data_IF_392080516147
#
_entry.id   IF_392080516147
#
_cell.length_a   1.000
_cell.length_b   1.000
_cell.length_c   1.000
_cell.angle_alpha   90.00
_cell.angle_beta   90.00
_cell.angle_gamma   90.00
#
_symmetry.space_group_name_H-M   'P 1'
#
loop_
_entity.id
_entity.type
_entity.pdbx_description
1 polymer ?
#
# COMPACT_ATOMS: atom_id res chain seq x y z
N UNK A 1 4.90 38.21 6.49
CA UNK A 1 3.92 37.49 5.20
C UNK A 1 4.93 36.58 4.06
N UNK A 2 5.55 36.91 3.82
CA UNK A 2 6.70 36.21 2.57
C UNK A 2 7.17 34.93 2.80
N UNK A 3 7.29 35.20 4.69
CA UNK A 3 7.99 33.38 4.88
C UNK A 3 7.08 32.31 5.18
N UNK A 4 5.85 32.52 6.14
CA UNK A 4 5.01 31.55 6.14
C UNK A 4 4.20 31.10 4.74
N UNK A 5 4.27 32.25 4.01
CA UNK A 5 4.00 31.55 2.84
C UNK A 5 4.91 30.49 1.75
N UNK A 6 6.36 30.69 2.05
CA UNK A 6 7.44 29.72 1.75
C UNK A 6 7.33 28.44 2.89
N UNK A 7 7.23 28.22 3.89
CA UNK A 7 6.89 27.52 4.94
C UNK A 7 5.93 26.52 4.00
N UNK A 8 4.75 27.77 4.03
CA UNK A 8 3.51 26.25 3.42
C UNK A 8 3.59 25.93 2.30
N UNK A 9 4.28 26.61 1.18
CA UNK A 9 4.58 25.57 -0.03
C UNK A 9 5.65 24.58 -0.01
N UNK A 10 6.48 24.85 1.23
CA UNK A 10 7.90 23.48 1.16
C UNK A 10 7.18 22.52 1.72
N UNK A 11 6.37 22.63 2.41
CA UNK A 11 5.21 21.78 3.06
C UNK A 11 4.50 20.64 2.85
N UNK A 12 3.44 21.66 1.72
CA UNK A 12 2.73 20.94 0.63
C UNK A 12 3.35 20.06 -0.31
N UNK A 13 4.31 20.93 -0.44
CA UNK A 13 5.51 19.87 -1.52
C UNK A 13 5.74 18.72 -0.83
N UNK A 14 6.54 18.81 0.34
CA UNK A 14 6.84 17.64 0.69
C UNK A 14 6.08 16.30 1.01
N UNK A 15 4.52 17.09 1.95
CA UNK A 15 3.19 16.17 1.59
C UNK A 15 3.06 15.68 0.31
N UNK A 16 2.94 16.11 -0.79
CA UNK A 16 2.74 15.50 -2.41
C UNK A 16 3.71 14.57 -2.45
N UNK A 17 5.24 14.69 -2.37
CA UNK A 17 6.05 14.06 -2.31
C UNK A 17 5.97 12.42 -1.15
N UNK A 18 5.37 13.01 -0.38
CA UNK A 18 5.05 11.45 0.90
C UNK A 18 4.02 10.87 0.12
N UNK A 19 2.85 11.39 -0.38
CA UNK A 19 1.68 10.73 -1.07
C UNK A 19 2.05 9.99 -2.03
N UNK A 20 2.94 10.68 -3.20
CA UNK A 20 3.25 9.96 -4.35
C UNK A 20 4.05 8.68 -3.85
N UNK A 21 5.10 8.65 -2.99
CA UNK A 21 5.94 7.64 -2.72
C UNK A 21 5.42 6.71 -1.78
N UNK A 22 3.84 7.13 -0.77
CA UNK A 22 3.10 5.83 -0.58
C UNK A 22 1.98 5.16 -1.22
N UNK A 23 2.47 5.81 -2.85
CA UNK A 23 1.27 5.34 -3.52
C UNK A 23 1.51 3.66 -3.69
N UNK A 24 2.38 3.07 -3.53
CA UNK A 24 2.78 1.98 -3.62
C UNK A 24 2.14 1.26 -2.63
N UNK A 25 2.65 1.50 -1.47
CA UNK A 25 1.86 0.91 0.17
C UNK A 25 1.03 0.74 -0.37
N UNK A 26 0.24 1.91 -0.57
CA UNK A 26 -1.46 2.24 -0.72
C UNK A 26 -1.84 0.73 -1.49
N UNK A 27 -1.48 0.77 -3.00
CA UNK A 27 -1.60 -0.35 -3.67
C UNK A 27 -1.54 -1.48 -3.49
N UNK A 28 -0.48 -1.80 -2.99
CA UNK A 28 -0.17 -3.34 -1.97
C UNK A 28 -0.98 -3.42 -1.20
N UNK A 29 -2.14 -2.12 -0.51
CA UNK A 29 -2.61 -2.63 0.71
C UNK A 29 -4.50 -3.19 0.09
N UNK A 30 -4.38 -2.60 -1.08
CA UNK A 30 -5.23 -2.50 -1.55
C UNK A 30 -5.64 -3.86 -2.53
N UNK A 31 -4.32 -4.53 -3.17
CA UNK A 31 -4.28 -5.85 -3.58
C UNK A 31 -4.38 -6.92 -2.20
N UNK A 32 -4.10 -6.86 -1.38
CA UNK A 32 -4.39 -7.98 -0.01
C UNK A 32 -5.31 -7.77 0.36
N UNK A 33 -6.43 -6.11 0.08
CA UNK A 33 -7.77 -6.36 0.91
C UNK A 33 -8.73 -7.25 -0.41
N UNK A 34 -8.35 -6.78 -1.72
CA UNK A 34 -8.87 -7.67 -2.20
C UNK A 34 -8.81 -8.97 -2.44
N UNK A 35 -7.52 -9.53 -2.57
CA UNK A 35 -6.92 -10.92 -1.86
C UNK A 35 -7.75 -11.95 -0.80
N UNK A 36 -7.83 -10.92 0.48
CA UNK A 36 -8.69 -10.84 1.63
C UNK A 36 -10.23 -11.63 1.29
N UNK A 37 -10.81 -10.56 0.51
CA UNK A 37 -11.95 -10.64 0.20
C UNK A 37 -12.21 -12.53 -0.43
N UNK A 38 -11.17 -12.82 -1.25
CA UNK A 38 -11.47 -14.02 -2.26
C UNK A 38 -11.11 -14.95 -1.08
N UNK A 39 -10.65 -14.66 -0.29
CA UNK A 39 -10.47 -15.80 0.67
C UNK A 39 -11.26 -16.02 1.54
N UNK A 40 -12.14 -14.71 2.44
CA UNK A 40 -13.35 -14.79 2.78
C UNK A 40 -14.69 -15.47 2.00
N UNK A 41 -14.58 -15.15 0.66
CA UNK A 41 -15.83 -15.87 -0.15
C UNK A 41 -15.95 -17.58 -0.36
N UNK A 42 -14.57 -17.58 -0.19
CA UNK A 42 -14.35 -19.69 -0.61
C UNK A 42 -14.82 -19.69 0.81
N UNK A 43 -14.19 -19.42 2.01
CA UNK A 43 -14.35 -19.77 3.44
C UNK A 43 -15.71 -19.93 3.86
N UNK A 44 -16.40 -19.00 2.98
CA UNK A 44 -18.20 -18.90 3.23
C UNK A 44 -18.90 -19.90 2.44
N UNK A 45 -18.75 -20.30 1.03
CA UNK A 45 -18.78 -21.42 0.93
C UNK A 45 -18.21 -22.76 1.34
N UNK A 46 -17.41 -23.14 1.50
CA UNK A 46 -16.43 -24.44 2.46
C UNK A 46 -17.15 -24.84 3.77
N UNK A 47 -17.72 -23.58 4.33
CA UNK A 47 -18.27 -23.11 5.66
C UNK A 47 -19.69 -22.97 5.77
N UNK A 48 -20.60 -23.14 5.06
CA UNK A 48 -22.05 -22.19 5.10
C UNK A 48 -21.90 -22.67 6.65
N UNK A 49 -22.48 -21.81 7.87
CA UNK A 49 -22.66 -21.68 8.95
C UNK A 49 -23.64 -22.64 9.10
N UNK A 50 -23.87 -23.67 10.25
CA UNK A 50 -24.94 -24.42 10.60
C UNK A 50 -25.51 -23.47 10.86
N UNK A 51 -26.74 -23.57 10.10
CA UNK A 51 -28.47 -22.62 9.87
C UNK A 51 -28.74 -23.67 11.50
N UNK A 52 -29.07 -23.45 12.48
CA UNK A 52 -29.71 -24.04 13.72
C UNK A 52 -31.38 -25.05 13.29
N UNK A 53 -31.19 -26.42 13.21
CA UNK A 53 -32.12 -27.12 12.05
C UNK A 53 -33.20 -26.79 13.18
N UNK A 54 -34.30 -26.05 12.41
CA UNK A 54 -35.60 -26.55 12.80
C UNK A 54 -36.68 -26.25 11.69
N UNK A 55 -36.46 -26.11 10.43
CA UNK A 55 -37.70 -26.34 9.43
C UNK A 55 -37.46 -27.26 8.11
N UNK A 56 -38.41 -27.79 7.50
CA UNK A 56 -38.68 -28.31 6.52
C UNK A 56 -38.41 -28.45 5.22
N UNK A 57 -38.21 -29.07 4.16
CA UNK A 57 -37.67 -28.67 2.93
C UNK A 57 -37.63 -27.99 2.11
N UNK A 58 -36.91 -26.69 1.83
CA UNK A 58 -37.92 -25.90 0.48
C UNK A 58 -36.25 -25.54 -0.42
N UNK A 59 -35.89 -25.75 -1.19
CA UNK A 59 -34.91 -26.01 -2.29
C UNK A 59 -34.26 -24.67 -2.05
N UNK A 60 -32.66 -25.03 -0.89
CA UNK A 60 -31.74 -24.00 -0.93
C UNK A 60 -30.64 -24.74 -1.71
N UNK A 61 -30.64 -24.58 -3.07
CA UNK A 61 -29.86 -24.28 -3.98
C UNK A 61 -29.46 -23.29 -3.63
N UNK A 62 -27.96 -23.41 -3.21
CA UNK A 62 -26.79 -22.30 -2.69
C UNK A 62 -27.15 -21.77 -4.09
N UNK A 63 -27.53 -20.27 -4.35
CA UNK A 63 -27.29 -19.58 -5.93
C UNK A 63 -25.88 -19.97 -6.34
N UNK A 64 -24.83 -20.92 -6.46
CA UNK A 64 -23.41 -21.03 -6.88
C UNK A 64 -23.44 -20.06 -8.25
N UNK A 65 -24.25 -19.87 -9.24
CA UNK A 65 -23.99 -18.71 -10.32
C UNK A 65 -23.79 -17.44 -9.50
N UNK A 66 -24.26 -16.83 -8.71
CA UNK A 66 -23.98 -15.29 -7.85
C UNK A 66 -22.74 -15.85 -7.29
N UNK A 67 -22.46 -17.26 -6.75
CA UNK A 67 -21.20 -17.28 -6.54
C UNK A 67 -19.81 -17.19 -7.08
N UNK A 68 -20.17 -17.98 -8.11
CA UNK A 68 -19.13 -17.67 -9.25
C UNK A 68 -19.01 -16.44 -9.93
N UNK A 69 -19.98 -15.78 -10.41
CA UNK A 69 -19.61 -14.20 -10.68
C UNK A 69 -19.00 -13.09 -9.80
N UNK A 70 -19.54 -13.55 -8.41
CA UNK A 70 -18.57 -12.58 -7.76
C UNK A 70 -17.57 -13.36 -7.32
N UNK A 71 -16.98 -14.54 -7.84
CA UNK A 71 -15.40 -14.44 -7.40
C UNK A 71 -14.65 -14.42 -8.73
N UNK A 72 -15.30 -14.81 -10.01
CA UNK A 72 -14.92 -14.02 -10.99
C UNK A 72 -14.11 -12.44 -11.33
N UNK A 73 -15.14 -11.41 -11.14
CA UNK A 73 -14.99 -10.27 -10.47
C UNK A 73 -14.07 -9.64 -9.76
N UNK A 74 -13.78 -10.67 -8.47
CA UNK A 74 -12.76 -10.39 -7.63
C UNK A 74 -11.83 -10.80 -8.14
N UNK A 75 -11.36 -11.91 -8.92
CA UNK A 75 -10.22 -12.53 -9.37
C UNK A 75 -9.82 -11.17 -10.74
N UNK A 76 -11.08 -10.78 -11.36
CA UNK A 76 -10.64 -9.81 -12.15
C UNK A 76 -10.41 -8.15 -11.75
N UNK A 77 -10.79 -8.26 -10.51
CA UNK A 77 -10.30 -7.26 -9.75
C UNK A 77 -8.66 -6.82 -8.83
N UNK A 78 -8.74 -8.25 -8.74
CA UNK A 78 -7.67 -8.50 -7.82
C UNK A 78 -5.97 -8.57 -9.09
N UNK A 79 -6.07 -9.05 -10.66
CA UNK A 79 -5.50 -8.67 -11.84
C UNK A 79 -5.15 -7.08 -11.36
N UNK A 80 -6.32 -6.62 -11.76
CA UNK A 80 -5.81 -5.17 -11.69
C UNK A 80 -5.01 -4.41 -10.73
N UNK A 81 -5.34 -4.67 -9.66
CA UNK A 81 -5.02 -4.32 -7.98
C UNK A 81 -3.12 -4.61 -8.08
N UNK A 82 -3.12 -5.55 -8.39
CA UNK A 82 -1.78 -6.57 -8.69
C UNK A 82 -0.83 -5.57 -9.72
N UNK A 83 -1.49 -5.31 -11.14
CA UNK A 83 -0.72 -4.55 -12.34
C UNK A 83 -0.53 -3.26 -11.63
N UNK A 84 -1.38 -2.33 -10.99
CA UNK A 84 -1.65 -1.11 -10.40
C UNK A 84 0.23 -1.43 -9.21
N UNK A 85 -0.07 -2.40 -8.23
CA UNK A 85 0.97 -2.03 -7.20
C UNK A 85 2.29 -2.25 -8.13
N UNK A 86 2.62 -3.00 -9.22
CA UNK A 86 3.70 -3.31 -10.08
C UNK A 86 4.50 -1.90 -10.77
N UNK A 87 3.20 -1.53 -10.94
CA UNK A 87 3.55 -0.35 -12.15
C UNK A 87 4.22 1.09 -10.70
N UNK A 88 3.10 1.13 -9.54
CA UNK A 88 3.76 2.10 -9.27
C UNK A 88 5.03 1.69 -8.30
N UNK A 89 5.19 0.64 -7.87
CA UNK A 89 6.31 0.19 -7.57
C UNK A 89 7.57 0.34 -8.24
N UNK A 90 7.65 0.12 -9.66
CA UNK A 90 8.71 0.03 -10.84
C UNK A 90 8.85 1.72 -10.96
N UNK A 91 7.78 2.55 -10.84
CA UNK A 91 7.90 4.11 -11.48
C UNK A 91 8.24 4.08 -9.97
N UNK A 92 7.99 4.39 -8.75
CA UNK A 92 8.80 5.09 -7.35
C UNK A 92 10.33 4.49 -7.24
N UNK A 93 10.48 2.97 -7.65
CA UNK A 93 11.95 2.48 -7.29
C UNK A 93 12.50 3.40 -8.43
N UNK A 94 12.74 3.68 -9.30
CA UNK A 94 13.16 4.24 -10.44
C UNK A 94 13.55 5.44 -10.32
N UNK A 95 12.63 6.40 -9.51
CA UNK A 95 12.73 7.56 -8.96
C UNK A 95 13.42 7.84 -8.05
N UNK A 96 13.31 6.64 -7.08
CA UNK A 96 14.48 7.19 -5.73
C UNK A 96 15.53 6.33 -6.19
N UNK A 97 16.00 5.65 -7.63
CA UNK A 97 17.24 5.50 -7.56
C UNK A 97 18.04 6.69 -8.58
N UNK A 98 17.14 8.05 -8.73
CA UNK A 98 17.70 8.96 -9.59
C UNK A 98 18.04 9.68 -7.81
N UNK A 99 17.87 9.58 -6.90
CA UNK A 99 18.83 9.99 -6.09
C UNK A 99 20.04 9.79 -5.66
N UNK A 100 20.90 11.15 -5.95
CA UNK A 100 22.16 11.34 -5.85
C UNK A 100 22.76 10.34 -4.50
N UNK A 101 22.47 10.72 -3.44
CA UNK A 101 22.63 10.12 -1.87
C UNK A 101 22.11 8.79 -1.58
N UNK A 102 23.29 8.02 -1.58
CA UNK A 102 23.15 6.90 -1.00
C UNK A 102 22.09 6.69 0.46
N UNK A 103 22.45 7.00 1.45
CA UNK A 103 21.78 7.23 2.68
C UNK A 103 19.91 8.07 2.44
N UNK A 104 19.99 8.87 1.11
CA UNK A 104 18.49 8.94 1.00
C UNK A 104 17.67 8.24 0.15
N UNK A 105 18.87 7.45 -0.90
CA UNK A 105 17.79 6.11 -1.20
C UNK A 105 17.74 4.97 -0.58
N UNK A 106 18.72 4.76 0.84
CA UNK A 106 18.39 3.74 1.61
C UNK A 106 16.77 3.87 2.46
N UNK A 107 16.91 5.28 2.77
CA UNK A 107 16.20 5.83 3.92
C UNK A 107 14.52 6.24 2.97
N UNK A 108 14.34 6.35 1.64
CA UNK A 108 12.95 6.45 1.13
C UNK A 108 12.40 4.96 0.41
N UNK A 109 13.72 3.78 0.27
CA UNK A 109 13.29 2.24 -0.09
C UNK A 109 12.84 1.97 1.06
N UNK A 110 13.58 1.79 2.56
CA UNK A 110 13.27 1.33 3.74
C UNK A 110 11.88 2.03 4.13
N UNK A 111 11.30 3.45 4.15
CA UNK A 111 9.76 3.42 4.40
C UNK A 111 9.44 3.49 3.60
N UNK A 112 9.42 3.56 2.31
CA UNK A 112 8.37 3.69 1.15
C UNK A 112 8.19 2.53 0.72
N UNK A 113 8.76 1.69 0.04
CA UNK A 113 9.12 0.58 -0.72
C UNK A 113 8.94 -0.97 0.32
N UNK A 114 9.87 -0.60 1.74
CA UNK A 114 9.35 -1.64 2.43
C UNK A 114 8.38 -1.21 3.26
N UNK A 115 8.11 -0.63 3.54
CA UNK A 115 6.96 0.02 4.49
C UNK A 115 7.41 -0.20 5.60
N UNK A 116 8.73 0.15 6.02
CA UNK A 116 9.24 0.06 7.78
C UNK A 116 8.89 1.08 8.22
N UNK A 117 9.10 0.73 9.37
CA UNK A 117 8.70 1.84 10.66
C UNK A 117 9.53 2.37 10.89
N UNK A 118 10.08 3.34 11.50
CA UNK A 118 11.29 4.31 11.74
C UNK A 118 12.50 3.82 12.61
N UNK A 119 11.43 3.14 13.76
CA UNK A 119 12.02 1.97 15.11
C UNK A 119 12.72 1.29 14.33
N UNK A 120 12.36 0.38 13.15
CA UNK A 120 13.26 -0.65 12.60
C UNK A 120 14.57 0.33 11.34
N UNK A 121 13.82 1.46 10.87
CA UNK A 121 15.02 1.83 10.01
C UNK A 121 16.11 2.74 10.61
N UNK A 122 16.01 2.63 12.38
CA UNK A 122 16.59 3.33 13.34
C UNK A 122 17.61 1.96 13.28
N UNK A 123 17.04 1.05 13.69
CA UNK A 123 18.24 -0.23 13.95
C UNK A 123 18.66 -0.57 13.12
N UNK A 124 17.97 -0.92 11.65
CA UNK A 124 19.02 -1.64 10.25
C UNK A 124 19.66 -0.47 10.05
N UNK A 125 19.93 1.16 10.04
CA UNK A 125 20.99 1.82 9.82
C UNK A 125 21.85 2.21 10.55
N UNK A 126 21.48 1.88 12.03
CA UNK A 126 22.97 2.17 13.28
C UNK A 126 22.48 3.89 13.54
N UNK A 127 21.21 4.09 12.95
CA UNK A 127 21.34 6.04 13.23
C UNK A 127 20.34 6.24 14.42
N UNK A 128 20.33 7.36 15.45
CA UNK A 128 19.79 8.05 15.76
C UNK A 128 18.41 8.59 14.95
N UNK A 129 16.83 8.66 15.93
CA UNK A 129 16.03 8.53 15.36
C UNK A 129 15.89 10.49 14.51
N UNK A 130 16.98 11.23 15.47
CA UNK A 130 16.74 12.60 14.68
C UNK A 130 17.61 12.43 13.47
N UNK A 131 18.79 11.62 13.51
CA UNK A 131 19.33 11.99 12.32
C UNK A 131 19.04 11.25 11.22
N UNK A 132 18.06 9.98 11.55
CA UNK A 132 17.07 9.60 10.13
C UNK A 132 16.08 10.45 10.03
N UNK A 133 15.43 11.44 10.86
CA UNK A 133 14.56 12.32 10.52
C UNK A 133 15.01 13.48 9.62
N UNK A 134 16.61 13.68 10.06
CA UNK A 134 17.03 14.68 9.52
C UNK A 134 17.44 14.18 7.89
N UNK A 135 17.85 12.80 7.75
CA UNK A 135 18.76 12.32 6.01
C UNK A 135 17.13 12.01 5.48
N UNK A 136 15.88 11.98 5.97
CA UNK A 136 14.46 11.98 5.62
C UNK A 136 13.90 13.15 4.95
N UNK A 137 14.15 14.38 5.57
CA UNK A 137 13.57 15.45 5.31
C UNK A 137 14.55 15.81 4.42
N UNK A 138 15.97 15.65 3.88
CA UNK A 138 16.85 16.07 2.88
C UNK A 138 16.49 15.19 1.71
N UNK A 139 16.47 14.10 1.77
CA UNK A 139 15.79 13.08 0.48
C UNK A 139 14.80 13.52 -0.13
N UNK A 140 13.50 14.02 0.85
CA UNK A 140 12.71 14.38 0.49
C UNK A 140 12.56 15.63 -0.61
N UNK A 141 13.63 16.81 -0.07
CA UNK A 141 14.10 17.85 -0.77
C UNK A 141 14.91 17.53 -2.04
N UNK A 142 15.68 16.53 -2.16
CA UNK A 142 16.44 16.19 -3.51
C UNK A 142 15.32 15.45 -4.58
N UNK A 143 14.23 14.37 -3.16
CA UNK A 143 13.32 13.46 -4.46
C UNK A 143 12.63 14.38 -5.42
N UNK A 144 12.45 14.10 -6.60
CA UNK A 144 11.78 14.94 -7.86
C UNK A 144 10.76 13.84 -8.42
N UNK A 145 9.55 14.22 -8.53
CA UNK A 145 8.44 13.70 -9.02
C UNK A 145 8.57 13.54 -10.57
N UNK A 146 8.90 14.74 -10.79
CA UNK A 146 8.22 15.06 -12.81
C UNK A 146 10.19 14.93 -13.17
#
# INVERSE_FOLDING_TARGET
MQENNVKEQTWQDNQNKKDYLNGYLAAKRKEKMTLDQIQQLRLNEMCPSVKYDDMPHGSNITDMSGYAVKMDELMEELERDRLNAIEKYTEIYHKIKLVEDEREREILTYRYLLGERWEIICGIMGLSWRRIHQIHAKSLKNFKIA
#
